data_IF_808880699410
#
_entry.id   IF_808880699410
#
_cell.length_a   1.000
_cell.length_b   1.000
_cell.length_c   1.000
_cell.angle_alpha   90.00
_cell.angle_beta   90.00
_cell.angle_gamma   90.00
#
_symmetry.space_group_name_H-M   'P 1'
#
loop_
_entity.id
_entity.type
_entity.pdbx_description
1 polymer ?
#
# COMPACT_ATOMS: atom_id res chain seq x y z
N UNK A 1 -11.43 5.00 -11.98
CA UNK A 1 -10.10 5.69 -11.68
C UNK A 1 -9.74 5.51 -10.48
N UNK A 2 -8.89 5.17 -9.74
CA UNK A 2 -8.09 4.66 -8.22
C UNK A 2 -7.06 5.52 -8.25
N UNK A 3 -6.75 6.30 -7.16
CA UNK A 3 -5.52 6.89 -7.25
C UNK A 3 -5.12 6.32 -5.80
N UNK A 4 -3.48 5.83 -5.88
CA UNK A 4 -2.91 5.23 -5.04
C UNK A 4 -2.13 5.79 -4.62
N UNK A 5 -2.20 6.69 -2.89
CA UNK A 5 -0.86 7.44 -2.78
C UNK A 5 0.03 6.93 -1.36
N UNK A 6 1.05 7.76 -1.00
CA UNK A 6 1.81 7.52 -0.22
C UNK A 6 1.60 8.83 0.79
N UNK A 7 0.67 8.60 1.74
CA UNK A 7 0.69 9.55 2.82
C UNK A 7 -0.36 11.05 2.97
N UNK A 8 -0.97 11.12 3.60
CA UNK A 8 -1.78 12.10 4.47
C UNK A 8 -1.35 13.26 3.34
N UNK A 9 -0.91 14.24 2.99
CA UNK A 9 -0.40 15.56 2.91
C UNK A 9 -0.90 15.41 1.24
N UNK A 10 -0.47 14.09 0.62
CA UNK A 10 -1.15 14.21 -0.68
C UNK A 10 -2.55 13.68 -1.04
N UNK A 11 -2.74 12.47 -0.29
CA UNK A 11 -4.14 11.98 -0.31
C UNK A 11 -5.07 13.33 -0.15
N UNK A 12 -4.70 14.73 1.14
CA UNK A 12 -5.41 15.61 1.27
C UNK A 12 -5.58 16.32 -0.22
N UNK A 13 -4.44 16.96 -0.08
CA UNK A 13 -4.06 17.64 -1.83
C UNK A 13 -4.77 17.41 -3.16
N UNK A 14 -5.08 15.31 -3.06
CA UNK A 14 -6.28 15.03 -4.08
C UNK A 14 -7.27 14.98 -3.80
N UNK A 15 -7.78 15.66 -2.86
CA UNK A 15 -9.29 15.23 -2.53
C UNK A 15 -10.69 16.15 -3.48
N UNK A 16 -10.00 16.56 -4.21
CA UNK A 16 -10.52 17.80 -5.17
C UNK A 16 -10.79 16.97 -6.77
N UNK A 17 -9.92 15.62 -7.07
CA UNK A 17 -9.87 14.96 -8.53
C UNK A 17 -10.79 13.87 -8.30
N UNK A 18 -11.49 13.65 -9.55
CA UNK A 18 -12.75 12.42 -10.10
C UNK A 18 -12.10 10.89 -9.25
N UNK A 19 -12.61 10.24 -8.46
CA UNK A 19 -12.20 8.79 -8.32
C UNK A 19 -12.07 8.52 -6.86
N UNK A 20 -11.60 7.22 -6.59
CA UNK A 20 -10.96 6.76 -5.31
C UNK A 20 -10.01 6.64 -4.68
N UNK A 21 -9.85 7.67 -3.59
CA UNK A 21 -8.04 7.20 -3.94
C UNK A 21 -7.97 6.67 -2.16
N UNK A 22 -6.51 5.73 -2.51
CA UNK A 22 -6.05 4.61 -1.38
C UNK A 22 -4.90 5.32 -1.05
N UNK A 23 -5.29 5.54 0.20
CA UNK A 23 -3.95 5.98 0.96
C UNK A 23 -2.68 4.80 1.65
N UNK A 24 -2.47 4.24 0.86
CA UNK A 24 -1.18 3.34 1.28
C UNK A 24 -0.38 3.63 2.56
N UNK A 25 -0.47 2.79 3.78
CA UNK A 25 0.28 3.12 4.70
C UNK A 25 0.83 2.04 5.69
N UNK A 26 2.09 1.99 4.50
CA UNK A 26 3.06 0.78 5.16
C UNK A 26 4.22 1.23 4.75
N UNK A 27 5.58 0.61 5.64
CA UNK A 27 7.24 1.04 5.42
C UNK A 27 7.73 -0.01 5.06
N UNK A 28 8.17 -0.24 3.57
CA UNK A 28 8.87 -1.94 3.05
C UNK A 28 10.10 -1.84 3.28
N UNK A 29 10.77 -0.34 3.35
CA UNK A 29 11.96 -0.39 3.36
C UNK A 29 12.14 -0.28 4.96
N UNK A 30 11.97 -0.79 6.08
CA UNK A 30 12.13 -0.88 7.21
C UNK A 30 11.11 -2.46 7.64
N UNK A 31 11.91 -3.04 8.50
CA UNK A 31 11.14 -3.90 9.41
C UNK A 31 11.04 -5.68 8.80
N UNK A 32 10.36 -6.55 8.91
CA UNK A 32 11.11 -7.83 8.45
C UNK A 32 10.23 -7.97 6.88
N UNK A 33 10.80 -8.53 6.20
CA UNK A 33 10.48 -9.38 4.86
C UNK A 33 11.07 -10.16 4.76
N UNK A 34 10.21 -11.49 4.08
CA UNK A 34 11.18 -12.64 3.65
C UNK A 34 10.09 -13.48 2.76
N UNK A 35 10.29 -13.60 1.14
CA UNK A 35 9.60 -14.23 0.85
C UNK A 35 9.03 -15.68 0.57
N UNK A 36 9.19 -16.23 1.60
CA UNK A 36 8.86 -17.56 2.27
C UNK A 36 7.40 -17.27 3.05
N UNK A 37 7.84 -16.32 3.16
CA UNK A 37 6.25 -15.95 4.31
C UNK A 37 4.81 -15.83 3.54
N UNK A 38 3.92 -16.72 4.47
CA UNK A 38 2.77 -16.04 3.23
C UNK A 38 2.23 -14.32 3.98
N UNK A 39 0.96 -13.95 3.20
CA UNK A 39 0.83 -12.88 3.49
C UNK A 39 0.16 -12.62 4.81
N UNK A 40 -0.50 -13.65 5.42
CA UNK A 40 -1.25 -13.45 7.20
C UNK A 40 0.04 -13.70 7.96
N UNK A 41 1.73 -14.50 7.80
CA UNK A 41 2.67 -14.64 8.32
C UNK A 41 3.37 -12.76 8.27
N UNK A 42 3.42 -12.44 7.15
CA UNK A 42 3.98 -11.24 7.01
C UNK A 42 2.86 -10.19 7.88
N UNK A 43 2.27 -9.82 7.75
CA UNK A 43 1.42 -9.05 8.66
C UNK A 43 1.52 -8.94 9.79
N UNK A 44 1.38 -9.96 10.57
CA UNK A 44 1.56 -10.64 12.26
C UNK A 44 2.97 -10.26 12.77
N UNK A 45 3.87 -10.70 11.64
CA UNK A 45 5.24 -10.43 11.89
C UNK A 45 6.10 -9.07 12.02
N UNK A 46 5.45 -8.28 11.15
CA UNK A 46 5.54 -7.00 11.17
C UNK A 46 4.94 -6.19 12.29
N UNK A 47 3.56 -6.61 12.45
CA UNK A 47 3.00 -5.86 13.57
C UNK A 47 3.62 -5.96 14.37
N UNK A 48 3.80 -7.41 14.87
CA UNK A 48 5.03 -7.38 16.15
C UNK A 48 6.26 -6.85 16.23
N UNK A 49 6.94 -6.67 14.86
CA UNK A 49 7.91 -5.62 14.99
C UNK A 49 7.52 -4.24 15.16
N UNK A 50 6.28 -3.54 14.25
CA UNK A 50 6.20 -2.22 14.75
C UNK A 50 5.92 -1.93 16.25
N UNK A 51 5.24 -2.73 16.88
CA UNK A 51 4.91 -2.53 18.34
C UNK A 51 6.21 -2.20 19.08
N UNK A 52 6.88 -2.81 19.24
CA UNK A 52 8.04 -3.40 19.57
C UNK A 52 9.17 -1.97 19.48
N UNK A 53 9.03 -1.43 17.68
CA UNK A 53 10.18 -0.51 17.85
C UNK A 53 9.51 1.04 17.69
N UNK A 54 8.28 1.01 17.81
CA UNK A 54 7.53 2.07 16.76
C UNK A 54 6.41 2.14 17.82
N UNK A 55 6.14 1.72 19.10
CA UNK A 55 4.99 1.53 20.02
C UNK A 55 3.60 1.51 18.89
N UNK A 56 3.40 1.02 17.74
CA UNK A 56 2.60 1.06 16.94
C UNK A 56 1.14 0.00 17.27
N UNK A 57 0.26 0.23 17.61
CA UNK A 57 -0.48 -1.32 18.41
C UNK A 57 -0.74 -2.47 17.49
N UNK A 58 -0.20 -3.39 17.47
CA UNK A 58 -0.35 -3.98 16.18
C UNK A 58 -2.16 -4.38 15.73
N UNK A 59 -2.91 -4.34 16.71
CA UNK A 59 -4.37 -4.65 15.98
C UNK A 59 -4.85 -3.45 14.86
N UNK A 60 -4.21 -2.19 15.19
CA UNK A 60 -3.84 -1.31 14.58
C UNK A 60 -3.64 -1.19 12.91
N UNK A 61 -1.98 -1.85 12.94
CA UNK A 61 -1.84 -1.90 11.93
C UNK A 61 -2.13 -3.31 11.25
N UNK A 62 -2.06 -4.37 11.73
CA UNK A 62 -3.01 -5.23 11.10
C UNK A 62 -4.52 -4.80 10.47
N UNK A 63 -5.44 -4.40 11.30
CA UNK A 63 -7.01 -3.57 10.75
C UNK A 63 -6.39 -3.01 9.52
N UNK A 64 -5.58 -1.74 9.57
CA UNK A 64 -5.02 -1.06 8.42
C UNK A 64 -4.71 -1.79 7.00
N UNK A 65 -3.83 -2.64 7.85
CA UNK A 65 -3.10 -4.08 6.52
C UNK A 65 -4.26 -4.52 5.59
N UNK A 66 -5.45 -5.21 6.03
CA UNK A 66 -6.36 -5.51 5.49
C UNK A 66 -7.26 -4.62 5.06
N UNK A 67 -7.54 -3.63 5.57
CA UNK A 67 -8.46 -2.99 4.62
C UNK A 67 -7.85 -2.30 3.88
N UNK A 68 -6.56 -1.96 3.58
CA UNK A 68 -6.11 -1.44 2.27
C UNK A 68 -5.94 -2.75 1.39
N UNK A 69 -5.65 -3.82 2.01
CA UNK A 69 -5.51 -4.92 0.71
C UNK A 69 -7.24 -5.15 0.55
N UNK A 70 -7.94 -5.49 1.11
CA UNK A 70 -9.26 -4.75 0.73
C UNK A 70 -10.16 -4.07 -0.36
N UNK A 71 -9.69 -3.25 -0.15
CA UNK A 71 -9.54 -1.89 -1.03
C UNK A 71 -8.89 -2.10 -2.97
N UNK A 72 -7.39 -2.78 -2.61
CA UNK A 72 -6.97 -3.08 -3.97
C UNK A 72 -7.37 -4.53 -4.54
N UNK A 73 -8.62 -5.21 -3.31
CA UNK A 73 -8.98 -6.14 -4.21
C UNK A 73 -10.17 -6.18 -4.50
N UNK A 74 -10.49 -4.68 -4.43
CA UNK A 74 -12.12 -4.24 -5.38
C UNK A 74 -11.52 -3.66 -6.37
N UNK A 75 -10.32 -3.35 -6.84
CA UNK A 75 -10.17 -2.84 -8.14
C UNK A 75 -10.20 -3.87 -9.06
N UNK A 76 -11.04 -2.98 -10.17
CA UNK A 76 -11.40 -4.19 -11.56
C UNK A 76 -10.45 -3.82 -12.56
N UNK A 77 -10.46 -4.80 -13.61
CA UNK A 77 -9.32 -5.07 -14.74
C UNK A 77 -9.36 -3.60 -15.76
N UNK A 78 -11.06 -2.72 -15.41
CA UNK A 78 -11.48 -1.68 -16.33
C UNK A 78 -10.87 -0.64 -15.76
N UNK A 79 -10.58 -0.32 -14.41
CA UNK A 79 -10.54 0.63 -13.79
C UNK A 79 -8.63 1.47 -14.26
N UNK A 80 -8.57 2.87 -14.35
CA UNK A 80 -7.36 3.30 -14.55
C UNK A 80 -6.74 3.26 -12.73
N UNK A 81 -5.46 2.93 -12.88
CA UNK A 81 -4.79 3.35 -11.52
C UNK A 81 -3.58 4.18 -11.99
N UNK A 82 -3.46 4.83 -10.84
CA UNK A 82 -2.66 6.34 -11.19
C UNK A 82 -2.13 6.06 -9.73
N UNK A 83 -0.77 5.82 -9.68
CA UNK A 83 0.30 5.96 -9.03
C UNK A 83 0.85 7.23 -8.44
N UNK A 84 1.00 7.50 -7.19
CA UNK A 84 1.63 9.12 -6.75
C UNK A 84 2.33 9.03 -5.54
N UNK A 85 3.86 8.81 -6.48
CA UNK A 85 5.22 8.28 -5.77
C UNK A 85 6.38 9.12 -5.82
N UNK A 86 6.84 9.73 -4.89
CA UNK A 86 8.22 10.32 -5.29
C UNK A 86 9.35 9.44 -5.38
N UNK A 87 10.71 10.05 -5.59
CA UNK A 87 11.43 9.27 -5.87
C UNK A 87 12.40 8.84 -5.02
N UNK A 88 12.00 9.04 -3.74
CA UNK A 88 12.89 8.36 -2.50
C UNK A 88 12.61 7.08 -2.32
N UNK A 89 13.64 6.48 -1.51
CA UNK A 89 13.66 4.98 -1.07
C UNK A 89 12.56 4.49 -0.44
N UNK A 90 12.05 5.26 0.11
CA UNK A 90 10.53 4.92 1.06
C UNK A 90 9.63 4.52 -0.18
N UNK A 91 9.20 5.67 -0.86
CA UNK A 91 8.29 6.10 -1.79
C UNK A 91 8.21 4.60 -2.89
N UNK A 92 10.12 4.32 -3.28
CA UNK A 92 9.96 3.27 -4.53
C UNK A 92 10.04 1.79 -3.93
N UNK A 93 10.18 1.35 -2.33
CA UNK A 93 9.45 0.10 -2.09
C UNK A 93 8.57 0.09 -2.01
N UNK A 94 7.72 1.04 -1.70
CA UNK A 94 5.96 1.03 -1.55
C UNK A 94 5.46 0.48 -2.74
N UNK A 95 6.34 1.37 -4.29
CA UNK A 95 5.69 1.68 -5.37
C UNK A 95 6.29 -0.03 -6.08
N UNK A 96 6.70 -0.56 -5.82
CA UNK A 96 7.51 -1.71 -5.96
C UNK A 96 6.80 -2.84 -5.55
N UNK A 97 6.37 -2.65 -3.82
CA UNK A 97 5.37 -3.93 -3.40
C UNK A 97 3.93 -3.65 -4.59
N UNK A 98 3.14 -2.25 -4.10
CA UNK A 98 1.95 -2.34 -5.19
C UNK A 98 2.35 -2.59 -6.61
N UNK A 99 2.96 -2.38 -7.17
CA UNK A 99 2.84 -2.84 -8.99
C UNK A 99 3.04 -4.68 -8.65
N UNK A 100 4.06 -4.96 -7.41
CA UNK A 100 3.83 -6.86 -7.63
C UNK A 100 2.49 -7.22 -7.04
N UNK A 101 1.77 -6.40 -6.80
CA UNK A 101 0.47 -6.93 -5.86
C UNK A 101 -0.47 -6.79 -7.65
N UNK A 102 -0.50 -5.38 -8.23
CA UNK A 102 -1.30 -5.13 -9.11
C UNK A 102 -0.99 -6.20 -10.72
N UNK A 103 0.40 -6.37 -10.40
CA UNK A 103 0.85 -7.56 -11.43
C UNK A 103 0.43 -9.26 -11.25
N UNK A 104 0.26 -9.70 -9.97
CA UNK A 104 -0.01 -10.33 -9.43
C UNK A 104 -1.53 -10.75 -9.70
N UNK A 105 -2.17 -9.69 -10.10
CA UNK A 105 -3.48 -9.66 -10.53
C UNK A 105 -3.83 -9.76 -12.46
N UNK A 106 -3.17 -9.47 -13.04
CA UNK A 106 -3.05 -8.67 -14.29
C UNK A 106 -3.46 -7.80 -14.30
N UNK A 107 -3.31 -6.98 -13.65
CA UNK A 107 -4.11 -5.35 -14.02
C UNK A 107 -2.92 -4.71 -14.80
N UNK A 108 -2.96 -3.45 -15.85
CA UNK A 108 -2.61 -3.73 -16.88
C UNK A 108 -2.71 -2.04 -17.11
N UNK A 109 -3.62 -1.34 -16.30
CA UNK A 109 -4.34 -0.16 -16.83
C UNK A 109 -3.61 0.92 -15.53
N UNK A 110 -2.20 1.23 -15.87
CA UNK A 110 -1.39 1.88 -14.90
C UNK A 110 -1.01 3.27 -15.72
N UNK A 111 -0.86 4.48 -14.64
CA UNK A 111 -0.58 5.59 -15.01
C UNK A 111 0.44 6.30 -13.66
N UNK A 112 1.24 7.19 -14.23
CA UNK A 112 2.17 7.72 -12.91
C UNK A 112 1.42 9.07 -12.99
N UNK A 113 1.14 9.46 -11.62
CA UNK A 113 0.91 11.49 -11.35
C UNK A 113 2.36 12.09 -11.35
#
# INVERSE_FOLDING_TARGET
>A
MIHIVNGDILASKLQGISGKIINWREMYDFGPLHSSWSNEELIKKRADFFEEKLEIPSSLFITNCYKQLAQLNEITQDEEVVLWFEHDRYDQTMLMYILTQLANRHHQNLSIG
#
